data_IF_731734942424
#
_entry.id   IF_731734942424
#
_cell.length_a   1.000
_cell.length_b   1.000
_cell.length_c   1.000
_cell.angle_alpha   90.00
_cell.angle_beta   90.00
_cell.angle_gamma   90.00
#
_symmetry.space_group_name_H-M   'P 1'
#
loop_
_entity.id
_entity.type
_entity.pdbx_description
1 polymer ?
#
# COMPACT_ATOMS: atom_id res chain seq x y z
N UNK A 1 -3.75 61.95 23.75
CA UNK A 1 -3.99 60.95 25.15
C UNK A 1 -3.34 59.69 24.63
N UNK A 2 -2.18 59.76 25.70
CA UNK A 2 -1.10 58.04 25.76
C UNK A 2 -1.02 57.00 24.14
N UNK A 3 -0.48 57.21 23.47
CA UNK A 3 0.29 55.95 22.90
C UNK A 3 0.71 54.97 23.73
N UNK A 4 0.65 53.72 23.65
CA UNK A 4 1.10 52.43 24.41
C UNK A 4 1.91 51.43 23.25
N UNK A 5 3.23 51.16 22.70
CA UNK A 5 3.72 50.63 22.26
C UNK A 5 3.77 49.84 23.90
N UNK A 6 4.13 48.32 23.66
CA UNK A 6 4.79 47.33 24.69
C UNK A 6 4.72 45.76 24.24
N UNK A 7 5.68 45.34 23.08
CA UNK A 7 7.19 44.30 23.14
C UNK A 7 6.12 42.95 24.16
N UNK A 8 6.05 41.83 23.61
CA UNK A 8 6.69 40.63 24.25
C UNK A 8 7.78 40.26 25.00
N UNK A 9 8.05 39.37 25.54
CA UNK A 9 8.69 38.10 25.54
C UNK A 9 7.89 37.37 26.71
N UNK A 10 7.78 36.06 26.39
CA UNK A 10 7.90 35.08 27.44
C UNK A 10 7.90 33.74 26.01
N UNK A 11 8.75 34.01 25.92
CA UNK A 11 9.24 32.27 25.54
C UNK A 11 9.30 30.95 26.55
N UNK A 12 8.27 29.72 26.46
CA UNK A 12 8.60 29.05 27.15
C UNK A 12 8.92 27.66 26.24
N UNK A 13 10.83 27.24 26.24
CA UNK A 13 11.03 26.24 25.83
C UNK A 13 10.42 24.77 26.52
N UNK A 14 9.90 24.31 25.61
CA UNK A 14 9.56 23.04 26.10
C UNK A 14 11.11 22.25 25.17
N UNK A 15 11.59 21.67 26.51
CA UNK A 15 12.88 21.08 26.38
C UNK A 15 12.65 19.44 25.57
N UNK A 16 12.95 19.79 24.82
CA UNK A 16 13.12 18.30 23.69
C UNK A 16 13.85 17.46 24.53
N UNK A 17 13.80 16.19 24.43
CA UNK A 17 14.63 15.11 25.47
C UNK A 17 14.97 14.99 24.37
N UNK A 18 16.25 14.27 23.50
CA UNK A 18 16.51 13.51 22.87
C UNK A 18 16.17 12.45 22.45
N UNK A 19 15.20 11.70 22.01
CA UNK A 19 14.71 10.45 21.40
C UNK A 19 15.85 9.90 20.55
N UNK A 20 17.22 9.45 21.20
CA UNK A 20 18.08 8.25 20.12
C UNK A 20 17.33 7.47 19.30
N UNK A 21 17.54 8.19 17.73
CA UNK A 21 17.05 7.15 16.90
C UNK A 21 17.81 6.35 16.44
N UNK A 22 17.24 4.54 16.86
CA UNK A 22 18.13 3.45 15.96
C UNK A 22 18.09 4.14 14.90
N UNK A 23 19.79 4.13 14.24
CA UNK A 23 19.70 4.09 12.81
C UNK A 23 19.40 2.49 11.93
N UNK A 24 19.21 2.43 11.07
CA UNK A 24 19.41 1.52 10.26
C UNK A 24 17.91 0.70 10.44
N UNK A 25 17.36 1.22 9.96
CA UNK A 25 15.64 0.56 8.71
C UNK A 25 16.00 -0.32 7.72
N UNK A 26 16.29 -1.77 7.30
CA UNK A 26 16.75 -2.45 6.99
C UNK A 26 15.78 -2.35 5.55
N UNK A 27 16.88 -2.10 4.11
CA UNK A 27 16.15 -1.87 2.85
C UNK A 27 15.91 -3.19 2.55
N UNK A 28 15.34 -4.54 3.42
CA UNK A 28 15.56 -5.98 2.89
C UNK A 28 13.84 -6.60 2.90
N UNK A 29 12.83 -5.92 3.31
CA UNK A 29 11.50 -6.31 3.53
C UNK A 29 10.62 -6.69 2.41
N UNK A 30 11.44 -5.39 1.13
CA UNK A 30 10.55 -6.03 0.00
C UNK A 30 11.30 -7.08 -0.92
N UNK A 31 12.41 -7.35 -0.97
CA UNK A 31 13.36 -8.40 -1.82
C UNK A 31 12.81 -9.52 -0.96
N UNK A 32 12.89 -9.47 -0.07
CA UNK A 32 12.03 -10.87 1.09
C UNK A 32 10.73 -11.43 0.82
N UNK A 33 10.27 -10.48 0.46
CA UNK A 33 8.86 -11.22 0.33
C UNK A 33 8.37 -11.57 -1.49
N UNK A 34 9.40 -10.82 -2.39
CA UNK A 34 9.92 -11.32 -3.86
C UNK A 34 10.35 -12.62 -3.73
N UNK A 35 11.39 -12.89 -3.18
CA UNK A 35 12.02 -14.03 -3.05
C UNK A 35 11.54 -15.55 -2.21
N UNK A 36 10.47 -14.86 -1.36
CA UNK A 36 9.45 -16.06 -0.53
C UNK A 36 8.82 -16.36 -1.88
N UNK A 37 8.02 -15.66 -2.95
CA UNK A 37 7.25 -16.18 -3.24
C UNK A 37 7.38 -17.32 -5.24
N UNK A 38 8.90 -16.72 -5.11
CA UNK A 38 9.76 -17.18 -6.20
C UNK A 38 9.79 -18.34 -5.53
N UNK A 39 10.69 -18.85 -4.18
CA UNK A 39 11.08 -19.94 -3.60
C UNK A 39 9.47 -21.11 -3.14
N UNK A 40 8.34 -20.28 -3.29
CA UNK A 40 7.23 -21.07 -3.68
C UNK A 40 6.84 -21.66 -4.46
N UNK A 41 7.16 -21.16 -5.86
CA UNK A 41 6.54 -21.57 -6.96
C UNK A 41 7.95 -22.43 -7.76
N UNK A 42 9.39 -22.41 -7.02
CA UNK A 42 10.41 -23.40 -6.96
C UNK A 42 10.27 -24.40 -6.50
N UNK A 43 9.50 -24.81 -5.19
CA UNK A 43 9.02 -25.75 -4.51
C UNK A 43 8.28 -26.64 -4.58
N UNK A 44 7.28 -25.98 -5.96
CA UNK A 44 6.39 -26.74 -6.82
C UNK A 44 6.47 -27.87 -7.17
N UNK A 45 8.04 -27.39 -7.79
CA UNK A 45 8.20 -28.32 -9.29
C UNK A 45 8.90 -29.47 -8.85
N UNK A 46 9.58 -29.41 -7.69
CA UNK A 46 10.68 -30.36 -7.16
C UNK A 46 10.05 -30.90 -6.09
N UNK A 47 9.31 -31.42 -5.86
CA UNK A 47 8.59 -32.95 -4.94
C UNK A 47 7.78 -34.00 -5.99
N UNK A 48 8.81 -34.56 -6.83
CA UNK A 48 8.57 -35.82 -7.45
C UNK A 48 10.06 -36.40 -6.95
N UNK A 49 9.99 -37.58 -6.77
CA UNK A 49 11.07 -38.61 -6.55
C UNK A 49 12.28 -38.38 -5.36
N UNK A 50 12.17 -38.82 -4.77
CA UNK A 50 12.66 -40.19 -3.81
C UNK A 50 12.61 -40.07 -2.44
N UNK A 51 11.39 -41.20 -1.83
CA UNK A 51 11.41 -41.61 -0.50
C UNK A 51 11.00 -43.03 -0.22
N UNK A 52 12.30 -43.89 -0.27
CA UNK A 52 12.42 -45.36 -0.32
C UNK A 52 11.71 -45.67 0.89
N UNK A 53 10.27 -45.76 1.10
CA UNK A 53 9.52 -47.15 1.77
C UNK A 53 9.61 -48.39 1.95
N UNK A 54 11.25 -48.74 2.51
CA UNK A 54 11.08 -50.15 2.87
C UNK A 54 12.25 -49.86 3.48
N UNK A 55 11.50 -50.77 4.64
CA UNK A 55 11.99 -50.96 6.02
C UNK A 55 11.79 -49.54 7.47
N UNK A 56 10.77 -49.70 7.40
CA UNK A 56 9.32 -48.74 9.04
C UNK A 56 9.17 -49.37 9.63
N UNK A 57 9.45 -49.61 10.78
CA UNK A 57 8.69 -50.17 11.74
C UNK A 57 7.23 -49.55 12.53
N UNK A 58 6.19 -50.57 12.50
CA UNK A 58 5.04 -49.58 12.51
C UNK A 58 4.71 -48.61 13.97
N UNK A 59 5.86 -48.56 14.42
CA UNK A 59 5.59 -47.41 15.99
C UNK A 59 6.20 -46.39 14.73
N UNK A 60 6.78 -46.14 14.06
CA UNK A 60 7.57 -44.81 13.33
C UNK A 60 6.89 -44.60 12.46
N UNK A 61 5.37 -45.34 11.61
CA UNK A 61 4.46 -44.95 10.60
C UNK A 61 3.59 -44.28 11.60
N UNK A 62 2.99 -44.90 12.27
CA UNK A 62 1.86 -43.66 13.40
C UNK A 62 2.26 -42.21 14.00
N UNK A 63 4.06 -42.62 14.19
CA UNK A 63 4.74 -41.27 14.02
C UNK A 63 4.44 -40.02 12.99
N UNK A 64 4.72 -40.92 11.63
CA UNK A 64 4.90 -40.09 10.58
C UNK A 64 3.46 -39.53 9.96
N UNK A 65 2.51 -39.93 10.12
CA UNK A 65 1.13 -40.17 10.06
C UNK A 65 0.84 -39.19 10.79
N UNK A 66 1.28 -38.80 12.07
CA UNK A 66 0.62 -38.00 13.42
C UNK A 66 1.33 -36.63 12.84
N UNK A 67 2.29 -36.94 12.41
CA UNK A 67 3.46 -35.69 12.41
C UNK A 67 2.66 -34.76 10.68
N UNK A 68 1.95 -35.36 9.51
CA UNK A 68 2.06 -35.10 8.39
C UNK A 68 0.38 -34.25 8.56
N UNK A 69 -0.47 -35.12 9.56
CA UNK A 69 -1.63 -35.00 9.75
C UNK A 69 -1.62 -33.36 10.57
N UNK A 70 -0.83 -33.44 11.39
CA UNK A 70 -0.75 -32.25 12.25
C UNK A 70 -0.18 -30.91 11.81
N UNK A 71 0.80 -31.19 10.45
CA UNK A 71 1.58 -29.79 9.58
C UNK A 71 -0.05 -29.88 8.99
N UNK A 72 -0.95 -30.63 8.02
CA UNK A 72 -1.83 -30.41 7.65
C UNK A 72 -2.86 -29.72 8.20
N UNK A 73 -3.18 -30.09 9.86
CA UNK A 73 -4.41 -29.12 10.58
C UNK A 73 -3.76 -28.20 10.36
N UNK A 74 -2.41 -27.75 10.79
CA UNK A 74 -1.48 -26.36 11.06
C UNK A 74 -1.87 -25.54 9.56
N UNK A 75 -2.11 -25.95 8.49
CA UNK A 75 -1.97 -25.54 7.30
C UNK A 75 -3.52 -24.99 6.86
N UNK A 76 -4.55 -26.18 7.73
CA UNK A 76 -6.13 -25.64 7.19
C UNK A 76 -6.68 -24.60 8.17
N UNK A 77 -5.67 -24.69 9.26
CA UNK A 77 -6.11 -23.49 10.40
C UNK A 77 -4.62 -21.79 9.80
N UNK A 78 -5.14 -21.02 9.12
CA UNK A 78 -6.26 -20.50 8.91
C UNK A 78 -6.89 -19.94 7.47
N UNK A 79 -7.22 -20.98 6.99
CA UNK A 79 -8.12 -20.35 5.80
C UNK A 79 -9.48 -19.38 5.63
N UNK A 80 -9.85 -19.28 7.62
CA UNK A 80 -10.87 -18.25 7.51
C UNK A 80 -10.40 -17.11 8.48
N UNK A 81 -9.07 -16.97 8.08
CA UNK A 81 -8.39 -15.39 8.72
C UNK A 81 -8.22 -14.31 7.33
N UNK A 82 -8.55 -14.90 5.50
CA UNK A 82 -7.86 -14.36 4.56
C UNK A 82 -9.47 -13.95 3.97
N UNK A 83 -10.15 -14.60 4.23
CA UNK A 83 -12.23 -13.49 3.86
C UNK A 83 -11.89 -12.30 4.35
N UNK A 84 -11.22 -11.37 4.80
CA UNK A 84 -12.00 -10.01 4.27
C UNK A 84 -12.35 -9.89 3.21
N UNK A 85 -14.13 -10.35 3.57
CA UNK A 85 -14.80 -10.07 2.06
C UNK A 85 -15.03 -8.43 1.24
N UNK A 86 -13.92 -9.09 -0.01
CA UNK A 86 -13.67 -7.69 -0.84
C UNK A 86 -15.42 -7.36 -1.31
N UNK A 87 -16.32 -8.06 -1.07
CA UNK A 87 -17.89 -8.57 -1.86
C UNK A 87 -19.08 -7.37 -1.32
N UNK A 88 -19.15 -7.48 -0.26
CA UNK A 88 -20.89 -7.54 0.07
C UNK A 88 -20.15 -5.74 1.03
N UNK A 89 -19.55 -5.54 2.07
CA UNK A 89 -19.39 -4.75 2.91
C UNK A 89 -18.25 -3.29 2.75
N UNK A 90 -17.37 -3.63 1.96
CA UNK A 90 -16.53 -2.30 1.30
C UNK A 90 -17.62 -1.14 0.37
N UNK A 91 -18.75 -1.15 0.31
CA UNK A 91 -20.10 -0.37 -0.25
C UNK A 91 -20.40 -0.04 0.94
N UNK A 92 -20.45 -0.13 1.82
CA UNK A 92 -21.58 0.08 3.10
C UNK A 92 -20.58 0.97 3.95
N UNK A 93 -19.05 0.33 4.07
CA UNK A 93 -18.48 1.28 5.41
C UNK A 93 -17.05 1.82 4.63
N UNK A 94 -16.90 2.17 3.22
CA UNK A 94 -16.22 2.47 2.29
C UNK A 94 -16.97 4.43 2.37
N UNK A 95 -18.19 4.22 2.28
CA UNK A 95 -19.03 5.42 2.45
C UNK A 95 -19.19 6.19 3.70
N UNK A 96 -18.67 5.29 5.16
CA UNK A 96 -18.74 6.10 6.42
C UNK A 96 -17.37 7.25 6.34
N UNK A 97 -15.98 6.85 5.89
CA UNK A 97 -14.68 7.46 6.44
C UNK A 97 -14.09 7.91 4.80
N UNK A 98 -14.64 9.08 4.34
CA UNK A 98 -14.13 9.51 3.22
C UNK A 98 -13.51 11.02 3.46
N UNK A 99 -12.52 11.90 3.16
CA UNK A 99 -11.93 12.49 3.53
C UNK A 99 -12.40 13.97 3.49
N UNK A 100 -11.83 14.98 3.87
CA UNK A 100 -12.28 16.69 3.65
C UNK A 100 -11.45 17.23 3.81
N UNK A 101 -9.77 16.45 4.22
CA UNK A 101 -8.81 17.39 4.51
C UNK A 101 -7.61 16.68 3.77
N UNK A 102 -6.50 17.84 3.51
CA UNK A 102 -5.48 17.38 2.65
C UNK A 102 -4.76 16.89 3.78
N UNK A 103 -4.43 15.27 3.60
CA UNK A 103 -3.40 14.79 4.26
C UNK A 103 -2.00 15.28 3.50
N UNK A 104 -1.06 14.63 4.28
CA UNK A 104 0.34 14.31 3.47
C UNK A 104 1.10 13.21 4.39
N UNK A 105 0.32 12.25 4.65
CA UNK A 105 1.31 11.11 5.60
C UNK A 105 1.76 9.90 4.93
N UNK A 106 2.74 8.80 5.82
CA UNK A 106 3.66 7.66 4.71
C UNK A 106 3.81 8.07 3.71
N UNK A 107 4.32 9.40 3.17
CA UNK A 107 4.59 9.83 1.67
C UNK A 107 5.42 9.39 0.51
N UNK A 108 6.71 7.81 1.29
CA UNK A 108 6.99 7.04 1.01
C UNK A 108 6.82 5.49 1.10
N UNK A 109 5.76 5.53 1.37
CA UNK A 109 5.37 3.86 2.13
C UNK A 109 3.91 3.64 1.27
N UNK A 110 3.94 2.98 0.03
CA UNK A 110 2.66 2.68 -1.08
C UNK A 110 1.52 2.16 -0.22
N UNK A 111 1.66 1.22 1.18
CA UNK A 111 0.27 0.74 1.32
C UNK A 111 -0.33 1.72 2.66
N UNK A 112 0.52 2.74 2.85
CA UNK A 112 -0.15 3.22 4.03
C UNK A 112 0.02 5.19 3.44
N UNK A 113 0.59 5.67 2.68
CA UNK A 113 0.52 6.75 1.65
C UNK A 113 -1.19 7.29 1.22
N UNK A 114 -1.08 8.42 2.44
CA UNK A 114 -2.23 9.41 2.21
C UNK A 114 -1.89 10.56 1.71
N UNK A 115 -2.12 11.00 0.47
CA UNK A 115 -1.60 12.62 -0.13
C UNK A 115 -2.77 13.07 -0.98
N UNK A 116 -3.18 14.29 -0.11
CA UNK A 116 -4.64 15.35 -0.64
C UNK A 116 -5.60 14.14 -0.03
N UNK A 117 -6.54 14.38 -0.48
CA UNK A 117 -7.77 13.65 -0.44
C UNK A 117 -8.27 12.36 -1.27
N UNK A 118 -7.60 11.55 -1.87
CA UNK A 118 -7.78 10.92 -3.01
C UNK A 118 -6.64 10.43 -3.47
N UNK A 119 -5.49 10.58 -2.95
CA UNK A 119 -3.99 9.44 -3.19
C UNK A 119 -4.00 8.67 -2.26
N UNK A 120 -4.87 7.37 -1.82
CA UNK A 120 -4.24 6.46 -1.47
C UNK A 120 -5.20 4.98 -1.23
N UNK A 121 -4.78 4.04 -0.43
CA UNK A 121 -5.50 2.78 -0.87
C UNK A 121 -6.75 3.14 -0.27
N UNK A 122 -7.53 2.45 -0.77
CA UNK A 122 -9.13 2.35 0.10
C UNK A 122 -9.22 3.77 0.44
N UNK A 123 -8.63 4.93 -0.01
CA UNK A 123 -8.66 6.24 0.73
C UNK A 123 -9.04 7.25 -0.25
N UNK A 124 -10.14 8.22 -0.11
CA UNK A 124 -10.73 8.75 -1.55
C UNK A 124 -11.90 9.94 -0.50
N UNK A 125 -12.05 11.05 -1.50
CA UNK A 125 -12.47 12.36 -0.98
C UNK A 125 -14.08 12.31 -0.70
N UNK A 126 -14.76 12.65 -0.41
CA UNK A 126 -16.20 12.80 0.01
C UNK A 126 -16.79 13.74 -1.35
N UNK A 127 -18.12 12.68 -1.22
CA UNK A 127 -19.13 13.94 -2.38
C UNK A 127 -19.12 15.08 -2.27
N UNK A 128 -18.42 15.91 -3.94
CA UNK A 128 -18.46 17.46 -3.44
C UNK A 128 -16.61 17.92 -3.02
N UNK A 129 -16.24 17.02 -2.79
CA UNK A 129 -14.91 17.61 -1.94
C UNK A 129 -14.17 17.98 -3.39
N UNK A 130 -13.23 19.20 -3.63
CA UNK A 130 -12.39 19.35 -4.63
C UNK A 130 -11.08 18.75 -4.08
N UNK A 131 -10.35 18.38 -5.20
CA UNK A 131 -8.60 17.94 -5.07
C UNK A 131 -7.60 19.11 -4.26
N UNK A 132 -7.33 18.85 -3.93
CA UNK A 132 -5.84 19.78 -2.88
C UNK A 132 -4.99 20.26 -4.18
N UNK A 133 -4.71 19.54 -4.78
CA UNK A 133 -3.69 19.80 -6.42
C UNK A 133 -3.91 19.24 -7.34
N UNK A 134 -2.88 19.55 -8.66
CA UNK A 134 -3.30 18.57 -9.17
C UNK A 134 -2.51 17.19 -9.39
N UNK A 135 -2.00 16.89 -8.49
CA UNK A 135 -1.81 15.45 -8.25
C UNK A 135 -3.14 14.36 -7.46
N UNK A 136 -3.46 15.26 -6.47
CA UNK A 136 -4.49 15.01 -6.08
C UNK A 136 -5.35 14.73 -7.09
N UNK A 137 -5.97 15.68 -8.06
CA UNK A 137 -6.88 15.47 -9.03
C UNK A 137 -6.59 14.27 -9.67
N UNK A 138 -5.23 13.88 -10.16
CA UNK A 138 -4.93 12.74 -10.94
C UNK A 138 -5.46 11.62 -9.96
N UNK A 139 -5.44 11.24 -8.87
CA UNK A 139 -5.93 10.22 -7.85
C UNK A 139 -7.77 10.36 -7.65
N UNK A 140 -8.06 11.46 -7.59
CA UNK A 140 -9.51 11.52 -7.84
C UNK A 140 -10.11 11.19 -8.88
N UNK A 141 -9.71 11.26 -10.26
CA UNK A 141 -10.30 10.89 -11.51
C UNK A 141 -9.74 9.24 -12.24
N UNK A 142 -8.89 8.61 -10.80
CA UNK A 142 -8.49 7.28 -11.22
C UNK A 142 -9.55 6.29 -10.27
N UNK A 143 -9.63 6.97 -8.72
CA UNK A 143 -11.08 6.40 -8.22
C UNK A 143 -12.20 6.53 -9.09
N UNK A 144 -12.51 7.38 -9.53
CA UNK A 144 -13.77 7.50 -10.80
C UNK A 144 -13.90 6.55 -11.71
N UNK A 145 -12.67 6.48 -11.88
CA UNK A 145 -12.65 5.10 -13.04
C UNK A 145 -12.58 3.76 -12.42
N UNK A 146 -11.86 3.61 -11.37
CA UNK A 146 -12.45 2.23 -10.73
C UNK A 146 -13.71 2.10 -10.33
N UNK A 147 -14.60 3.28 -9.85
CA UNK A 147 -15.87 2.80 -9.15
C UNK A 147 -16.76 2.71 -10.48
N UNK A 148 -16.42 3.59 -11.78
CA UNK A 148 -16.98 3.11 -12.87
C UNK A 148 -16.78 1.48 -14.08
N UNK A 149 -15.71 1.35 -13.45
CA UNK A 149 -15.19 0.04 -13.98
C UNK A 149 -15.54 -0.84 -13.27
N UNK A 150 -16.49 -1.13 -11.71
CA UNK A 150 -17.05 -2.01 -11.39
C UNK A 150 -16.26 -2.48 -10.00
N UNK A 151 -15.14 -1.31 -9.41
CA UNK A 151 -14.34 -1.36 -8.63
C UNK A 151 -13.07 -2.57 -8.96
N UNK A 152 -12.57 -2.52 -10.16
CA UNK A 152 -11.44 -3.28 -11.00
C UNK A 152 -10.63 -2.60 -10.56
N UNK A 153 -9.75 -2.69 -9.39
CA UNK A 153 -8.72 -2.02 -9.25
C UNK A 153 -7.11 -2.22 -10.15
N UNK A 154 -7.83 -2.96 -11.14
CA UNK A 154 -6.57 -3.91 -12.22
C UNK A 154 -6.64 -3.28 -13.60
N UNK A 155 -8.18 -2.73 -13.55
CA UNK A 155 -8.10 -1.53 -15.01
C UNK A 155 -7.34 -1.45 -16.09
N UNK A 156 -7.12 -1.68 -16.81
CA UNK A 156 -5.70 -0.99 -17.54
C UNK A 156 -6.22 0.13 -18.17
N UNK A 157 -7.05 0.78 -18.04
CA UNK A 157 -7.30 2.14 -18.87
C UNK A 157 -7.12 2.94 -17.81
N UNK A 158 -7.89 2.73 -16.52
CA UNK A 158 -7.86 3.39 -15.18
C UNK A 158 -6.52 3.78 -14.59
N UNK A 159 -5.59 2.86 -14.64
CA UNK A 159 -3.93 2.16 -14.15
C UNK A 159 -3.05 3.35 -15.28
N UNK A 160 -3.23 2.82 -16.37
CA UNK A 160 -2.59 4.13 -17.41
C UNK A 160 -3.04 5.22 -17.65
N UNK A 161 -4.41 5.54 -17.08
CA UNK A 161 -4.52 7.24 -17.13
C UNK A 161 -4.31 7.82 -16.19
N UNK A 162 -4.04 7.19 -14.97
CA UNK A 162 -3.14 7.93 -13.63
C UNK A 162 -1.74 7.51 -13.92
N UNK A 163 -0.91 6.63 -14.41
CA UNK A 163 0.22 7.19 -14.97
C UNK A 163 0.53 8.03 -16.04
N UNK A 164 0.05 8.28 -16.74
CA UNK A 164 0.21 9.40 -18.39
C UNK A 164 -0.42 10.82 -17.10
N UNK A 165 -1.39 11.10 -16.35
CA UNK A 165 -1.52 12.53 -15.73
C UNK A 165 -0.60 12.67 -14.49
N UNK A 166 -0.33 11.59 -13.91
CA UNK A 166 1.38 12.05 -12.85
C UNK A 166 2.81 12.08 -13.56
N UNK A 167 2.82 11.99 -15.06
CA UNK A 167 3.74 12.09 -15.18
C UNK A 167 3.72 13.41 -15.69
N UNK A 168 2.48 13.88 -16.17
CA UNK A 168 2.20 15.00 -16.59
C UNK A 168 2.24 16.11 -15.84
N UNK A 169 1.84 15.97 -14.34
CA UNK A 169 1.87 16.92 -13.43
C UNK A 169 3.38 17.39 -13.40
N UNK A 170 4.01 16.16 -13.34
CA UNK A 170 5.81 16.11 -13.09
C UNK A 170 6.10 17.30 -13.77
N UNK A 171 5.74 16.69 -14.97
CA UNK A 171 6.67 17.51 -16.12
C UNK A 171 6.23 19.22 -15.93
N UNK A 172 4.55 19.59 -15.89
CA UNK A 172 4.70 20.87 -15.72
C UNK A 172 5.00 21.35 -14.50
N UNK A 173 5.21 20.57 -13.74
CA UNK A 173 6.29 21.62 -12.49
C UNK A 173 5.20 21.86 -11.56
N UNK A 174 3.84 20.62 -11.23
CA UNK A 174 2.77 21.30 -10.92
C UNK A 174 3.08 21.84 -9.15
N UNK A 175 1.84 23.06 -9.19
CA UNK A 175 2.27 23.21 -7.42
C UNK A 175 1.66 22.42 -6.77
N UNK A 176 1.74 21.94 -5.41
CA UNK A 176 1.44 21.39 -4.25
C UNK A 176 0.76 22.15 -3.75
N UNK A 177 -0.27 21.72 -2.96
CA UNK A 177 -1.14 22.57 -1.91
C UNK A 177 -0.20 23.04 -0.61
N UNK A 178 -0.78 23.93 0.22
CA UNK A 178 0.03 24.45 1.40
C UNK A 178 -0.31 23.71 2.49
N UNK A 179 1.06 23.40 3.18
CA UNK A 179 1.18 22.40 4.56
C UNK A 179 1.77 21.17 4.38
N UNK A 180 1.71 20.71 2.84
CA UNK A 180 2.33 19.72 2.35
C UNK A 180 3.53 19.52 2.82
N UNK A 181 3.80 18.15 3.75
CA UNK A 181 4.24 17.80 4.14
C UNK A 181 5.52 16.23 3.42
N UNK A 182 4.96 16.40 2.18
CA UNK A 182 5.65 15.72 1.38
C UNK A 182 6.47 16.17 -0.30
N UNK A 183 7.33 15.36 -0.23
CA UNK A 183 7.56 15.37 -1.54
C UNK A 183 6.91 15.08 -2.67
N UNK A 184 6.53 16.23 -3.99
CA UNK A 184 5.40 15.50 -4.77
C UNK A 184 6.19 14.35 -5.29
N UNK A 185 7.20 14.89 -5.61
CA UNK A 185 7.96 13.71 -6.50
C UNK A 185 8.18 12.03 -5.90
N UNK A 186 8.56 11.95 -4.96
CA UNK A 186 8.77 10.92 -3.67
C UNK A 186 7.17 9.77 -3.71
N UNK A 187 5.87 11.04 -3.61
CA UNK A 187 4.47 10.26 -4.07
C UNK A 187 4.32 9.67 -5.25
N UNK A 188 4.35 10.42 -6.47
CA UNK A 188 4.70 9.81 -7.98
C UNK A 188 5.28 8.88 -8.16
N UNK A 189 6.77 8.80 -7.46
CA UNK A 189 7.48 7.66 -7.72
C UNK A 189 6.64 6.34 -6.77
N UNK A 190 5.96 5.84 -5.54
CA UNK A 190 5.46 5.71 -5.19
C UNK A 190 3.95 4.96 -5.98
N UNK A 191 3.32 5.70 -6.68
CA UNK A 191 1.98 5.66 -7.28
C UNK A 191 2.35 5.03 -8.44
N UNK A 192 3.50 5.52 -8.83
CA UNK A 192 3.96 4.88 -10.43
C UNK A 192 4.52 3.36 -9.90
N UNK A 193 5.25 2.94 -9.23
CA UNK A 193 5.47 1.99 -8.50
C UNK A 193 4.54 0.41 -8.38
N UNK A 194 3.07 1.44 -8.09
CA UNK A 194 1.94 0.74 -7.34
C UNK A 194 1.40 0.39 -8.59
N UNK A 195 1.07 1.32 -9.64
CA UNK A 195 0.81 0.89 -10.75
C UNK A 195 1.60 0.09 -11.50
N UNK A 196 2.69 -0.37 -11.92
CA UNK A 196 3.10 -0.70 -12.76
C UNK A 196 3.23 -1.99 -11.98
N UNK A 197 2.97 -2.16 -10.81
CA UNK A 197 2.99 -3.54 -10.39
C UNK A 197 1.09 -4.61 -10.82
N UNK A 198 0.77 -3.48 -10.95
CA UNK A 198 -0.88 -3.84 -11.04
C UNK A 198 -0.81 -3.93 -12.45
N UNK A 199 -0.13 -3.13 -13.17
CA UNK A 199 -0.25 -3.62 -14.51
C UNK A 199 0.77 -4.93 -15.48
N UNK A 200 1.56 -4.93 -14.39
CA UNK A 200 2.84 -6.41 -14.36
C UNK A 200 1.54 -7.72 -14.00
N UNK A 201 0.61 -7.30 -12.43
CA UNK A 201 -0.12 -8.62 -12.57
C UNK A 201 -1.47 -9.14 -13.83
N UNK A 202 -1.32 -8.19 -14.85
CA UNK A 202 -3.07 -8.23 -15.67
C UNK A 202 -1.95 -8.59 -16.75
N UNK A 203 -0.69 -8.84 -16.99
CA UNK A 203 0.03 -9.42 -17.70
C UNK A 203 0.57 -7.90 -18.79
N UNK A 204 0.48 -6.88 -18.49
CA UNK A 204 0.82 -5.83 -19.17
C UNK A 204 2.54 -5.27 -18.76
N UNK A 205 3.31 -5.36 -19.88
CA UNK A 205 4.75 -4.91 -19.36
C UNK A 205 4.87 -3.85 -19.58
N UNK A 206 4.88 -2.55 -18.51
CA UNK A 206 5.28 -1.08 -18.64
C UNK A 206 6.28 -1.15 -19.88
N UNK A 207 6.32 0.16 -20.40
CA UNK A 207 7.24 0.35 -21.13
C UNK A 207 8.80 0.78 -21.02
N UNK A 208 10.06 0.65 -21.23
CA UNK A 208 11.16 0.70 -20.33
C UNK A 208 11.37 2.66 -20.25
#
# INVERSE_FOLDING_TARGET
MKTKETLSPLTRRYKTKPILLPNSIPTCSFVFYLQKYKAFKRNQASISNTLTFHSMTPSKLLLVSFYLIHQLLLFYAPAQALDLGIHANARLSLGKHCSRTCESSFCSVAPLLRYGKYCGILYGGCPGEKPCDGLDACCMKHDACIISKQNDYLNLECNQNLLNCVVNFKKARGRTFPGNTCEAADVIKVITVAMDAALLAVGHHPKP
#
